data_IF_771463932567
#
_entry.id   IF_771463932567
#
_cell.length_a   1.000
_cell.length_b   1.000
_cell.length_c   1.000
_cell.angle_alpha   90.00
_cell.angle_beta   90.00
_cell.angle_gamma   90.00
#
_symmetry.space_group_name_H-M   'P 1'
#
loop_
_entity.id
_entity.type
_entity.pdbx_description
1 polymer ?
#
# COMPACT_ATOMS: atom_id res chain seq x y z
N UNK A 1 22.72 -10.46 -40.65
CA UNK A 1 23.94 -10.73 -41.04
C UNK A 1 24.22 -10.76 -39.22
N UNK A 2 23.78 -11.68 -38.58
CA UNK A 2 24.19 -11.35 -37.22
C UNK A 2 24.31 -12.64 -36.63
N UNK A 3 25.69 -12.38 -35.47
CA UNK A 3 25.89 -14.13 -34.46
C UNK A 3 26.76 -14.85 -35.13
N UNK A 4 27.91 -14.42 -36.08
CA UNK A 4 29.06 -15.61 -35.86
C UNK A 4 29.95 -15.43 -34.81
N UNK A 5 30.26 -14.08 -34.51
CA UNK A 5 31.08 -13.99 -33.70
C UNK A 5 30.84 -14.43 -31.81
N UNK A 6 29.71 -14.19 -31.69
CA UNK A 6 28.99 -15.25 -30.60
C UNK A 6 29.47 -16.48 -30.37
N UNK A 7 28.98 -17.69 -31.78
CA UNK A 7 29.34 -18.70 -31.80
C UNK A 7 30.92 -19.19 -32.03
N UNK A 8 31.75 -18.55 -32.69
CA UNK A 8 32.95 -19.01 -32.69
C UNK A 8 33.60 -18.96 -31.13
N UNK A 9 33.54 -17.60 -30.81
CA UNK A 9 33.61 -17.48 -29.07
C UNK A 9 33.56 -18.83 -28.17
N UNK A 10 32.05 -19.13 -27.83
CA UNK A 10 32.00 -19.92 -26.97
C UNK A 10 32.18 -21.36 -27.53
N UNK A 11 32.42 -21.95 -29.25
CA UNK A 11 33.23 -23.35 -29.35
C UNK A 11 34.77 -22.96 -29.29
N UNK A 12 35.23 -21.77 -29.43
CA UNK A 12 37.03 -21.86 -28.87
C UNK A 12 37.13 -21.83 -26.71
N UNK A 13 36.11 -21.84 -26.45
CA UNK A 13 36.02 -22.06 -24.65
C UNK A 13 35.54 -23.23 -25.08
N UNK A 14 34.77 -24.25 -25.51
CA UNK A 14 34.56 -25.70 -25.69
C UNK A 14 35.94 -25.97 -25.48
N UNK A 15 36.23 -26.06 -26.72
CA UNK A 15 37.48 -26.86 -26.94
C UNK A 15 38.61 -26.42 -26.11
N UNK A 16 38.76 -25.08 -25.32
CA UNK A 16 39.80 -25.26 -24.20
C UNK A 16 39.57 -26.09 -22.87
N UNK A 17 38.26 -26.04 -22.26
CA UNK A 17 37.67 -26.22 -21.62
C UNK A 17 37.82 -28.42 -21.48
N UNK A 18 37.66 -29.45 -22.65
CA UNK A 18 37.60 -30.71 -23.10
C UNK A 18 39.18 -30.54 -22.73
N UNK A 19 40.55 -29.76 -23.61
CA UNK A 19 41.79 -29.64 -23.25
C UNK A 19 42.16 -29.49 -21.90
N UNK A 20 41.08 -29.03 -21.36
CA UNK A 20 41.72 -29.06 -19.93
C UNK A 20 40.92 -30.24 -18.43
N UNK A 21 40.45 -31.41 -19.25
CA UNK A 21 39.98 -32.41 -18.71
C UNK A 21 38.53 -32.21 -18.07
N UNK A 22 37.98 -31.07 -18.22
CA UNK A 22 36.30 -30.96 -18.11
C UNK A 22 35.51 -31.67 -18.46
N UNK A 23 34.44 -32.76 -17.70
CA UNK A 23 34.08 -34.00 -18.30
C UNK A 23 32.95 -33.73 -19.55
N UNK A 24 32.29 -32.61 -19.44
CA UNK A 24 31.23 -31.80 -20.42
C UNK A 24 31.51 -30.80 -21.29
N UNK A 25 33.02 -30.58 -21.30
CA UNK A 25 33.48 -29.67 -21.87
C UNK A 25 32.77 -27.79 -21.98
N UNK A 26 31.76 -28.14 -21.10
CA UNK A 26 30.73 -26.80 -21.11
C UNK A 26 31.66 -25.56 -20.73
N UNK A 27 31.05 -24.28 -21.30
CA UNK A 27 31.90 -23.03 -20.24
C UNK A 27 30.89 -22.39 -19.27
N UNK A 28 32.09 -22.57 -18.03
CA UNK A 28 31.16 -22.13 -17.28
C UNK A 28 30.67 -20.36 -17.30
N UNK A 29 29.59 -19.93 -16.61
CA UNK A 29 29.88 -18.68 -16.36
C UNK A 29 30.51 -17.85 -15.52
N UNK A 30 30.98 -16.52 -16.63
CA UNK A 30 31.62 -15.62 -16.47
C UNK A 30 31.31 -14.90 -15.12
N UNK A 31 30.06 -14.91 -14.82
CA UNK A 31 29.62 -13.29 -13.86
C UNK A 31 29.91 -14.19 -12.69
N UNK A 32 30.64 -13.15 -12.68
CA UNK A 32 31.20 -12.86 -10.89
C UNK A 32 29.85 -13.50 -9.87
N UNK A 33 30.43 -14.45 -9.14
CA UNK A 33 29.42 -14.53 -7.82
C UNK A 33 28.62 -13.11 -6.78
N UNK A 34 27.80 -13.31 -6.74
CA UNK A 34 27.16 -12.76 -5.89
C UNK A 34 27.17 -10.86 -6.79
N UNK A 35 26.75 -11.23 -7.89
CA UNK A 35 26.62 -10.09 -9.12
C UNK A 35 25.10 -9.75 -8.67
N UNK A 36 24.47 -8.94 -9.13
CA UNK A 36 23.69 -8.21 -9.19
C UNK A 36 22.94 -6.89 -7.80
N UNK A 37 21.70 -6.56 -7.84
CA UNK A 37 21.29 -5.31 -6.91
C UNK A 37 21.70 -6.12 -6.04
N UNK A 38 22.22 -5.44 -4.71
CA UNK A 38 21.99 -5.82 -3.10
C UNK A 38 20.78 -5.69 -2.91
N UNK A 39 19.62 -6.73 -1.76
CA UNK A 39 18.76 -6.30 -1.36
C UNK A 39 18.84 -4.59 -0.34
N UNK A 40 17.61 -3.86 -0.05
CA UNK A 40 18.07 -2.99 0.60
C UNK A 40 17.78 -3.91 2.10
N UNK A 41 18.89 -2.84 2.46
CA UNK A 41 18.57 -3.36 4.30
C UNK A 41 17.58 -2.72 5.01
N UNK A 42 16.92 -3.51 5.32
CA UNK A 42 15.29 -3.62 6.16
C UNK A 42 15.35 -2.49 7.13
N UNK A 43 15.97 -3.01 8.35
CA UNK A 43 16.52 -2.09 9.41
C UNK A 43 16.37 -0.32 8.95
N UNK A 44 17.31 -0.21 8.22
CA UNK A 44 17.86 1.23 7.57
C UNK A 44 16.80 1.53 6.59
N UNK A 45 15.86 1.02 6.29
CA UNK A 45 14.93 1.39 5.65
C UNK A 45 13.52 1.71 6.60
N UNK A 46 13.07 0.96 7.74
CA UNK A 46 12.11 0.99 8.96
C UNK A 46 12.77 2.70 9.78
N UNK A 47 13.87 2.41 9.74
CA UNK A 47 14.49 3.89 10.18
C UNK A 47 14.42 5.07 9.86
N UNK A 48 14.07 5.37 8.11
CA UNK A 48 13.80 6.42 7.19
C UNK A 48 12.72 6.59 7.29
N UNK A 49 11.50 4.96 7.45
CA UNK A 49 10.18 5.65 6.84
C UNK A 49 9.45 6.22 8.74
N UNK A 50 10.43 6.00 10.02
CA UNK A 50 9.56 6.44 11.11
C UNK A 50 9.91 7.77 11.08
N UNK A 51 11.41 8.47 10.46
CA UNK A 51 11.32 9.76 10.09
C UNK A 51 10.43 10.26 9.83
N UNK A 52 9.54 10.09 8.79
CA UNK A 52 8.21 10.52 7.93
C UNK A 52 7.04 10.11 8.83
N UNK A 53 6.29 11.17 9.46
CA UNK A 53 4.89 10.77 10.04
C UNK A 53 4.03 10.43 9.25
N UNK A 54 3.39 9.29 10.01
CA UNK A 54 2.51 8.31 9.04
C UNK A 54 1.05 9.04 8.34
N UNK A 55 1.04 9.99 8.68
CA UNK A 55 0.15 10.82 8.30
C UNK A 55 0.34 11.16 6.40
N UNK A 56 1.55 11.81 5.95
CA UNK A 56 2.14 11.59 5.34
C UNK A 56 2.68 10.85 4.31
N UNK A 57 2.92 9.34 4.74
CA UNK A 57 2.98 8.19 3.74
C UNK A 57 1.89 7.43 3.11
N UNK A 58 0.87 8.23 2.29
CA UNK A 58 -0.01 7.59 2.21
C UNK A 58 0.05 7.30 0.17
N UNK A 59 0.59 7.91 -0.16
CA UNK A 59 0.45 7.12 -1.72
C UNK A 59 2.08 6.79 -2.01
N UNK A 60 2.58 5.43 -2.73
CA UNK A 60 3.72 5.04 -2.52
C UNK A 60 4.89 5.90 -3.41
N UNK A 61 4.34 6.60 -4.18
CA UNK A 61 4.33 7.67 -4.74
C UNK A 61 5.45 8.82 -4.36
N UNK A 62 4.82 9.18 -3.14
CA UNK A 62 4.74 10.25 -2.53
C UNK A 62 5.53 9.99 -1.62
N UNK A 63 5.85 8.78 -0.85
CA UNK A 63 6.41 8.60 0.25
C UNK A 63 7.55 7.48 0.02
N UNK A 64 7.82 7.26 -1.23
CA UNK A 64 9.25 6.97 -1.98
C UNK A 64 9.97 8.43 -2.28
N UNK A 65 9.35 9.51 -2.81
CA UNK A 65 10.29 10.67 -2.87
C UNK A 65 10.21 11.41 -1.40
N UNK A 66 9.88 11.63 -0.44
CA UNK A 66 10.65 11.86 0.65
C UNK A 66 11.51 10.95 1.52
N UNK A 67 11.08 9.75 1.07
CA UNK A 67 12.68 8.84 2.26
C UNK A 67 13.84 8.86 0.80
N UNK A 68 13.80 9.22 -0.33
CA UNK A 68 14.63 9.01 -1.21
C UNK A 68 15.09 7.21 -1.36
N UNK A 69 13.82 6.77 -2.11
CA UNK A 69 13.75 5.23 -2.22
C UNK A 69 12.80 5.38 -3.87
N UNK A 70 13.20 4.08 -4.64
CA UNK A 70 12.25 3.63 -5.43
C UNK A 70 10.75 3.50 -5.23
N UNK A 71 10.00 3.95 -6.21
CA UNK A 71 8.50 3.22 -5.93
C UNK A 71 8.73 2.43 -5.83
N UNK A 72 8.88 1.24 -6.73
CA UNK A 72 9.05 -0.04 -6.77
C UNK A 72 9.88 -0.94 -5.34
N UNK A 73 10.61 -0.18 -5.03
CA UNK A 73 11.18 -0.49 -3.43
C UNK A 73 9.96 -0.60 -2.54
N UNK A 74 9.28 0.58 -2.58
CA UNK A 74 8.01 0.50 -1.79
C UNK A 74 6.83 -0.58 -2.06
N UNK A 75 6.28 -0.60 -3.29
CA UNK A 75 5.44 -1.71 -3.72
C UNK A 75 5.96 -3.25 -3.75
N UNK A 76 7.29 -3.70 -3.73
CA UNK A 76 7.75 -4.70 -3.63
C UNK A 76 7.96 -4.95 -2.04
N UNK A 77 7.86 -3.96 -0.80
CA UNK A 77 7.70 -3.96 0.83
C UNK A 77 6.51 -4.45 0.94
N UNK A 78 5.03 -3.76 0.44
CA UNK A 78 3.94 -3.91 0.76
C UNK A 78 3.20 -5.50 0.02
N UNK A 79 3.64 -5.57 -0.74
CA UNK A 79 3.39 -7.11 -1.41
C UNK A 79 4.37 -8.21 -0.66
N UNK A 80 5.52 -7.66 -0.03
CA UNK A 80 5.92 -8.80 0.85
C UNK A 80 5.56 -8.97 1.89
N UNK A 81 4.47 -7.74 2.89
CA UNK A 81 3.66 -7.60 3.75
C UNK A 81 4.68 -7.02 4.20
N UNK A 82 5.95 -6.79 4.42
CA UNK A 82 6.61 -5.60 5.51
C UNK A 82 6.18 -4.32 5.71
N UNK A 83 5.13 -3.60 4.58
CA UNK A 83 4.70 -2.51 4.83
C UNK A 83 3.06 -3.10 4.65
N UNK A 84 2.53 -2.51 5.78
CA UNK A 84 0.47 -2.72 5.79
C UNK A 84 -0.04 -1.49 4.53
N UNK A 85 -1.16 -1.78 4.09
CA UNK A 85 -2.22 -0.51 4.03
C UNK A 85 -3.09 -0.65 4.96
N UNK A 86 -3.12 0.63 5.72
CA UNK A 86 -4.39 0.36 7.07
C UNK A 86 -4.83 2.22 6.80
N UNK A 87 -6.43 1.84 6.88
CA UNK A 87 -7.02 2.97 6.99
C UNK A 87 -7.67 3.33 8.10
N UNK A 88 -7.92 4.61 8.15
CA UNK A 88 -8.55 5.45 9.71
C UNK A 88 -9.20 6.21 9.07
N UNK A 89 -10.73 5.80 9.64
CA UNK A 89 -11.99 6.80 9.19
C UNK A 89 -11.94 7.60 10.56
N UNK A 90 -12.99 8.84 10.00
CA UNK A 90 -13.23 9.34 10.63
C UNK A 90 -14.60 9.60 11.44
N UNK A 91 -14.57 8.98 12.77
CA UNK A 91 -16.04 8.83 13.15
C UNK A 91 -16.97 9.94 13.83
N UNK A 92 -18.06 10.02 13.05
CA UNK A 92 -18.97 11.07 13.62
C UNK A 92 -19.52 10.43 15.18
N UNK A 93 -19.06 11.99 16.30
CA UNK A 93 -19.47 11.85 17.42
C UNK A 93 -20.72 11.42 17.37
N UNK A 94 -21.21 10.67 18.05
CA UNK A 94 -22.23 10.40 18.34
C UNK A 94 -22.82 10.40 20.39
N UNK A 95 -23.10 11.43 20.88
CA UNK A 95 -23.59 11.10 22.04
C UNK A 95 -24.60 10.52 22.43
N UNK A 96 -24.83 10.22 23.44
CA UNK A 96 -25.86 9.26 23.79
C UNK A 96 -27.39 9.98 23.59
N UNK A 97 -27.35 11.26 23.76
CA UNK A 97 -28.46 12.36 23.45
C UNK A 97 -28.81 11.76 22.27
N UNK A 98 -27.71 11.99 21.35
CA UNK A 98 -28.22 12.28 19.76
C UNK A 98 -28.18 10.57 19.31
N UNK A 99 -27.94 9.51 20.24
CA UNK A 99 -28.36 8.51 19.84
C UNK A 99 -29.82 8.06 20.09
N UNK A 100 -30.33 8.57 21.62
CA UNK A 100 -31.50 8.47 21.48
C UNK A 100 -32.37 9.49 20.57
N UNK A 101 -32.13 10.89 20.55
CA UNK A 101 -32.81 11.25 19.55
C UNK A 101 -33.52 10.56 18.32
N UNK A 102 -31.98 10.68 17.20
CA UNK A 102 -32.05 9.75 16.03
C UNK A 102 -33.04 8.09 17.07
N UNK A 103 -33.02 7.47 17.24
CA UNK A 103 -33.53 6.24 17.48
C UNK A 103 -35.62 6.87 17.72
N UNK A 104 -35.61 7.97 18.59
CA UNK A 104 -36.54 8.55 18.77
C UNK A 104 -37.99 9.39 17.40
N UNK A 105 -36.73 9.94 16.70
CA UNK A 105 -36.94 10.65 14.74
C UNK A 105 -37.15 9.65 14.41
N UNK A 106 -36.33 8.21 14.22
CA UNK A 106 -36.82 6.93 13.30
C UNK A 106 -38.10 6.07 13.91
N UNK A 107 -38.47 6.11 15.35
CA UNK A 107 -39.78 5.41 15.49
C UNK A 107 -41.16 6.94 15.18
N UNK A 108 -41.01 7.78 14.69
CA UNK A 108 -42.06 8.76 14.25
C UNK A 108 -42.75 8.24 13.12
N UNK A 109 -41.79 7.64 11.90
CA UNK A 109 -41.71 7.43 10.69
C UNK A 109 -42.19 5.62 10.51
N UNK A 110 -42.39 5.08 11.46
CA UNK A 110 -42.52 3.61 11.83
C UNK A 110 -44.25 3.83 12.39
N UNK A 111 -45.35 3.01 11.55
CA UNK A 111 -46.52 2.82 11.70
C UNK A 111 -46.88 1.84 12.99
N UNK A 112 -47.63 1.84 14.26
CA UNK A 112 -47.55 1.01 15.49
C UNK A 112 -47.98 0.12 14.92
N UNK A 113 -48.99 0.17 13.95
CA UNK A 113 -49.76 -1.02 13.60
C UNK A 113 -49.56 -2.09 13.21
N UNK A 114 -49.05 -1.41 11.75
CA UNK A 114 -48.25 -2.53 10.58
C UNK A 114 -46.89 -2.86 10.96
N UNK A 115 -46.10 -1.72 11.96
CA UNK A 115 -45.17 -1.91 12.32
C UNK A 115 -43.97 -2.11 10.29
N UNK A 116 -44.54 -1.26 9.82
CA UNK A 116 -44.07 -0.97 8.52
C UNK A 116 -43.60 0.87 8.71
N UNK A 117 -42.54 1.17 8.00
CA UNK A 117 -41.75 2.23 7.75
C UNK A 117 -43.07 3.17 6.61
N UNK A 118 -43.19 4.85 6.65
CA UNK A 118 -44.02 5.26 5.62
C UNK A 118 -43.47 5.64 4.98
N UNK A 119 -43.96 5.53 3.73
CA UNK A 119 -43.50 5.24 2.27
C UNK A 119 -42.59 7.09 1.78
N UNK A 120 -42.98 7.99 3.00
CA UNK A 120 -42.55 9.17 2.90
C UNK A 120 -42.52 9.74 1.24
N UNK A 121 -43.34 9.43 0.77
CA UNK A 121 -43.66 10.05 -1.00
C UNK A 121 -44.23 11.52 -1.21
N UNK A 122 -45.01 12.12 0.31
CA UNK A 122 -45.23 13.77 0.32
C UNK A 122 -43.70 14.24 1.33
N UNK A 123 -42.82 13.96 1.36
CA UNK A 123 -42.00 14.68 1.88
C UNK A 123 -40.45 14.74 0.80
N UNK A 124 -40.44 15.95 0.95
CA UNK A 124 -39.27 16.46 0.03
C UNK A 124 -38.07 16.90 0.90
N UNK A 125 -36.62 16.15 0.63
CA UNK A 125 -35.76 16.15 1.69
C UNK A 125 -34.53 16.92 1.21
N UNK A 126 -33.99 18.28 1.82
CA UNK A 126 -33.58 19.41 1.22
C UNK A 126 -32.21 19.24 2.16
N UNK A 127 -30.80 19.03 1.80
CA UNK A 127 -29.99 18.44 2.22
C UNK A 127 -28.34 20.12 1.82
N UNK A 128 -28.22 20.02 3.04
CA UNK A 128 -26.50 21.35 2.28
C UNK A 128 -25.64 20.30 2.47
N UNK A 129 -24.49 20.17 1.79
CA UNK A 129 -23.22 19.44 1.53
C UNK A 129 -21.83 20.40 1.73
N UNK A 130 -21.56 20.34 2.80
CA UNK A 130 -20.41 21.00 3.39
C UNK A 130 -18.89 20.11 2.75
N UNK A 131 -18.38 20.70 2.06
CA UNK A 131 -16.86 20.33 1.07
C UNK A 131 -15.89 20.31 2.85
N UNK A 132 -15.19 19.34 3.29
CA UNK A 132 -14.62 20.34 3.89
C UNK A 132 -13.30 19.57 3.49
N UNK A 133 -12.05 20.29 4.33
CA UNK A 133 -10.67 20.11 4.14
C UNK A 133 -10.45 18.63 3.91
N UNK A 134 -10.48 17.77 5.55
CA UNK A 134 -10.30 16.21 5.06
C UNK A 134 -11.18 15.88 4.76
N UNK A 135 -10.92 14.30 4.38
CA UNK A 135 -11.69 13.05 3.93
C UNK A 135 -12.09 12.18 4.91
N UNK A 136 -13.49 11.41 4.84
CA UNK A 136 -13.64 10.69 5.90
C UNK A 136 -12.81 9.28 5.79
N UNK A 137 -12.74 8.65 5.33
CA UNK A 137 -11.67 7.53 4.90
C UNK A 137 -10.11 8.05 4.25
N UNK A 138 -9.12 7.55 4.98
CA UNK A 138 -7.77 7.60 4.42
C UNK A 138 -6.64 6.49 5.13
N UNK A 139 -6.13 5.93 3.76
CA UNK A 139 -5.04 5.09 3.96
C UNK A 139 -3.66 5.65 3.45
N UNK A 140 -3.14 4.53 4.87
CA UNK A 140 -1.97 4.93 5.13
C UNK A 140 -0.51 3.60 4.78
N UNK A 141 0.55 3.93 4.89
CA UNK A 141 1.45 2.88 4.70
C UNK A 141 2.21 2.53 6.46
N UNK A 142 2.04 1.64 6.96
CA UNK A 142 2.20 1.63 8.19
C UNK A 142 3.12 0.43 8.61
N UNK A 143 4.21 1.11 9.17
CA UNK A 143 5.17 -0.52 9.58
C UNK A 143 4.17 -1.35 10.63
N UNK A 144 4.90 -2.44 10.77
CA UNK A 144 3.53 -3.75 11.47
C UNK A 144 3.86 -3.47 13.08
N UNK A 145 4.72 -2.45 13.72
CA UNK A 145 5.03 -2.26 14.90
C UNK A 145 3.79 -1.09 15.50
N UNK A 146 3.24 -0.14 13.95
CA UNK A 146 3.25 1.17 13.91
C UNK A 146 1.32 0.98 14.00
N UNK A 147 0.93 2.36 15.32
CA UNK A 147 -0.62 2.72 14.91
C UNK A 147 -1.12 3.71 14.42
N UNK A 148 -2.05 3.42 13.84
CA UNK A 148 -3.02 4.32 13.09
C UNK A 148 -2.64 5.99 13.91
N UNK A 149 -2.90 6.82 12.99
CA UNK A 149 -3.26 8.03 13.21
C UNK A 149 -4.55 8.68 14.22
N UNK A 150 -4.79 8.38 14.95
CA UNK A 150 -6.28 9.16 15.59
C UNK A 150 -6.27 10.38 14.57
N UNK A 151 -7.59 10.40 14.12
CA UNK A 151 -8.08 11.33 13.10
C UNK A 151 -9.80 11.74 13.97
N UNK A 152 -9.30 13.34 13.93
CA UNK A 152 -10.63 14.21 14.45
C UNK A 152 -11.10 14.85 13.51
N UNK A 153 -12.27 15.03 13.21
CA UNK A 153 -12.57 16.10 12.59
C UNK A 153 -12.51 17.42 13.28
N UNK A 154 -11.75 18.71 12.35
CA UNK A 154 -11.94 19.65 12.89
C UNK A 154 -13.07 20.84 12.87
N UNK A 155 -14.15 20.89 13.66
CA UNK A 155 -15.27 21.67 13.24
C UNK A 155 -14.90 23.31 13.48
#
# INVERSE_FOLDING_TARGET
MQDFFGIKRIWDRYQKNVAQGIADGAPESRIKGNSGRKPYDRSKLATKLKKVPVFQRRRVAATAARIGVSTSLIRSLVDEGYLTRRSSSIKPHLSDNNKIQRMQHTLTFINDQTYQFENMYGMIHIDEKWINEDIDERTFLVLPDQELPERHRQS
#
